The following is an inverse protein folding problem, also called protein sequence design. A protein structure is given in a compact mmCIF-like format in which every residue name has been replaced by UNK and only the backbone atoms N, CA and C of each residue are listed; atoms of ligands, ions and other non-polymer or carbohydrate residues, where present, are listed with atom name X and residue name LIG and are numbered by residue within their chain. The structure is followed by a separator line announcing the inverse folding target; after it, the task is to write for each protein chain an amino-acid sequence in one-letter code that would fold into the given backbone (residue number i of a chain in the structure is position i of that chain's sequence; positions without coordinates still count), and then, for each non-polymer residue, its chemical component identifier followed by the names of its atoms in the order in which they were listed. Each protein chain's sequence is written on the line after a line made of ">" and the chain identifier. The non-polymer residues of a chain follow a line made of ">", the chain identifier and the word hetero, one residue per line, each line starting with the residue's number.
data_IF_950143155894
#
_entry.id   IF_950143155894
#
_cell.length_a   1.000
_cell.length_b   1.000
_cell.length_c   1.000
_cell.angle_alpha   90.00
_cell.angle_beta   90.00
_cell.angle_gamma   90.00
#
_symmetry.space_group_name_H-M   'P 1'
#
loop_
_entity.id
_entity.type
_entity.pdbx_description
1 polymer ?
#
# COMPACT_ATOMS: atom_id res chain seq x y z
N UNK A 1 7.51 21.28 -14.24
CA UNK A 1 8.43 20.80 -13.36
C UNK A 1 9.98 20.19 -13.24
N UNK A 2 10.71 20.77 -13.77
CA UNK A 2 12.50 20.84 -14.04
C UNK A 2 13.09 20.74 -12.97
N UNK A 3 12.89 21.26 -12.04
CA UNK A 3 13.86 21.60 -10.65
C UNK A 3 13.03 20.40 -9.62
N UNK A 4 12.14 20.06 -9.59
CA UNK A 4 11.51 19.07 -8.88
C UNK A 4 12.20 17.33 -9.65
N UNK A 5 12.67 17.20 -10.90
CA UNK A 5 13.04 16.03 -10.99
C UNK A 5 14.42 16.35 -10.80
N UNK A 6 15.26 17.06 -10.70
CA UNK A 6 16.61 17.31 -10.78
C UNK A 6 16.79 17.11 -9.27
N UNK A 7 16.15 17.63 -7.94
CA UNK A 7 15.62 17.63 -6.89
C UNK A 7 15.95 16.15 -6.52
N UNK A 8 14.56 14.88 -6.76
CA UNK A 8 14.62 13.65 -6.94
C UNK A 8 16.02 12.59 -7.57
N UNK A 9 16.50 13.12 -8.48
CA UNK A 9 17.52 12.38 -9.05
C UNK A 9 18.71 12.98 -7.68
N UNK A 10 18.86 14.05 -7.34
CA UNK A 10 20.31 14.06 -6.59
C UNK A 10 19.98 13.39 -5.31
N UNK A 11 18.56 12.95 -4.72
CA UNK A 11 18.51 12.34 -3.49
C UNK A 11 18.04 10.51 -3.64
N UNK A 12 18.73 10.42 -4.91
CA UNK A 12 18.86 8.58 -4.93
C UNK A 12 20.31 8.82 -4.93
N UNK A 13 21.15 8.87 -4.07
CA UNK A 13 22.95 8.47 -3.33
C UNK A 13 22.48 6.75 -3.49
N UNK A 14 23.44 6.41 -4.69
CA UNK A 14 23.26 5.10 -4.88
C UNK A 14 22.69 3.95 -4.48
N UNK A 15 21.04 3.54 -5.52
CA UNK A 15 21.09 2.28 -5.07
C UNK A 15 22.14 1.67 -5.64
N UNK A 16 22.59 0.74 -4.97
CA UNK A 16 23.75 -0.03 -5.01
C UNK A 16 22.63 -0.89 -5.34
N UNK A 17 22.95 -1.85 -6.45
CA UNK A 17 22.02 -3.25 -6.03
C UNK A 17 22.57 -3.97 -5.08
N UNK A 18 21.79 -4.38 -4.21
CA UNK A 18 22.16 -5.59 -3.08
C UNK A 18 22.13 -6.80 -3.55
N UNK A 19 23.74 -6.86 -3.98
CA UNK A 19 23.92 -8.45 -4.42
C UNK A 19 23.56 -9.18 -3.04
N UNK A 20 23.01 -10.17 -3.50
CA UNK A 20 22.53 -11.19 -2.12
C UNK A 20 23.44 -11.56 -1.31
N UNK A 21 23.27 -12.08 0.36
CA UNK A 21 23.98 -12.01 0.89
C UNK A 21 24.85 -10.82 1.75
N UNK A 22 24.43 -9.59 0.99
CA UNK A 22 25.08 -8.29 1.93
C UNK A 22 24.00 -8.31 3.41
N UNK A 23 24.62 -8.31 4.47
CA UNK A 23 24.52 -7.64 5.46
C UNK A 23 24.31 -6.21 5.87
N UNK A 24 23.25 -4.98 5.82
CA UNK A 24 23.42 -4.21 5.98
C UNK A 24 23.09 -3.66 7.44
N UNK A 25 23.54 -3.02 8.15
CA UNK A 25 23.29 -2.01 9.33
C UNK A 25 22.13 -1.36 9.36
N UNK A 26 20.88 -1.49 9.18
CA UNK A 26 19.12 -1.14 9.73
C UNK A 26 19.04 -0.56 10.70
N UNK A 27 18.79 0.82 10.86
CA UNK A 27 18.41 1.92 12.04
C UNK A 27 16.93 1.16 12.41
N UNK A 28 16.40 1.35 13.75
CA UNK A 28 14.57 0.78 14.42
C UNK A 28 13.35 1.08 13.39
N UNK A 29 13.68 2.20 12.90
CA UNK A 29 12.68 3.05 12.40
C UNK A 29 12.87 2.09 10.44
N UNK A 30 14.06 1.83 10.04
CA UNK A 30 13.95 1.34 8.61
C UNK A 30 13.75 -0.44 8.40
N UNK A 31 13.99 -0.88 10.12
CA UNK A 31 13.81 -2.26 10.10
C UNK A 31 12.04 -2.78 10.13
N UNK A 32 11.59 -1.50 10.95
CA UNK A 32 10.50 -1.94 11.18
C UNK A 32 9.25 -1.34 9.32
N UNK A 33 10.24 -1.01 8.93
CA UNK A 33 9.33 -1.44 7.59
C UNK A 33 9.45 -2.82 6.73
N UNK A 34 10.68 -3.27 6.70
CA UNK A 34 11.62 -4.26 6.22
C UNK A 34 11.02 -4.87 7.66
N UNK A 35 9.90 -5.30 7.57
CA UNK A 35 9.37 -6.66 8.70
C UNK A 35 9.09 -8.09 8.37
N UNK A 36 10.11 -9.16 8.47
CA UNK A 36 10.22 -10.24 7.56
C UNK A 36 8.84 -10.77 7.69
N UNK A 37 7.62 -10.85 8.30
CA UNK A 37 6.30 -10.86 8.41
C UNK A 37 5.41 -9.61 7.45
N UNK A 38 5.80 -9.43 6.03
CA UNK A 38 4.38 -8.32 6.18
C UNK A 38 3.19 -8.97 5.96
N UNK A 39 2.28 -8.40 6.35
CA UNK A 39 1.15 -8.76 5.91
C UNK A 39 0.70 -9.15 4.85
N UNK A 40 0.20 -10.80 4.75
CA UNK A 40 0.29 -11.70 3.52
C UNK A 40 -1.36 -10.57 2.37
N UNK A 41 -0.89 -9.92 1.67
CA UNK A 41 -1.61 -9.95 1.01
C UNK A 41 -2.88 -10.74 0.23
N UNK A 42 -4.13 -10.08 0.90
CA UNK A 42 -5.10 -10.87 0.62
C UNK A 42 -5.43 -10.65 -0.76
N UNK A 43 -6.17 -11.59 -1.75
CA UNK A 43 -6.80 -10.82 -2.77
C UNK A 43 -7.97 -10.45 -2.59
N UNK A 44 -7.76 -9.27 -3.74
CA UNK A 44 -9.03 -8.00 -3.97
C UNK A 44 -10.59 -9.09 -3.84
N UNK A 45 -11.32 -9.16 -3.32
CA UNK A 45 -12.67 -9.21 -3.52
C UNK A 45 -13.30 -9.17 -4.36
N UNK A 46 -12.67 -8.21 -4.94
CA UNK A 46 -13.47 -7.04 -6.37
C UNK A 46 -14.69 -6.42 -5.56
N UNK A 47 -15.92 -6.52 -6.82
CA UNK A 47 -16.94 -6.00 -5.97
C UNK A 47 -18.39 -6.95 -5.41
N UNK A 48 -19.00 -7.03 -4.80
CA UNK A 48 -19.55 -7.75 -3.54
C UNK A 48 -20.78 -7.52 -2.65
N UNK A 49 -21.64 -7.95 -2.33
CA UNK A 49 -22.96 -7.32 -2.04
C UNK A 49 -22.44 -7.99 -0.47
N UNK A 50 -23.28 -7.00 0.32
CA UNK A 50 -23.75 -7.11 1.87
C UNK A 50 -24.35 -6.63 2.11
N UNK A 51 -25.49 -7.08 3.50
CA UNK A 51 -26.72 -6.27 4.23
C UNK A 51 -25.77 -5.02 4.17
N UNK A 52 -26.75 -3.93 4.38
CA UNK A 52 -26.32 -2.97 5.40
C UNK A 52 -27.53 -2.40 5.95
N UNK A 53 -27.46 -1.08 6.56
CA UNK A 53 -28.84 -0.81 7.30
C UNK A 53 -28.52 1.26 6.49
N UNK A 54 -30.07 1.77 6.90
CA UNK A 54 -30.14 3.24 6.18
C UNK A 54 -30.68 3.68 7.41
N UNK A 55 -30.38 4.14 7.80
CA UNK A 55 -31.50 4.76 9.72
C UNK A 55 -32.16 3.07 9.80
N UNK A 56 -33.81 3.19 10.06
CA UNK A 56 -33.88 1.99 10.28
C UNK A 56 -34.28 1.23 9.25
N UNK A 57 -33.93 1.60 7.87
CA UNK A 57 -34.40 0.56 6.21
C UNK A 57 -32.88 -0.34 6.73
N UNK A 58 -33.57 -1.67 5.79
CA UNK A 58 -32.65 -2.83 5.92
C UNK A 58 -32.53 -3.35 4.62
N UNK A 59 -31.28 -3.45 4.03
CA UNK A 59 -31.11 -3.91 2.55
C UNK A 59 -30.02 -4.77 2.33
N UNK A 60 -30.41 -6.22 1.88
CA UNK A 60 -30.14 -7.52 1.99
C UNK A 60 -28.49 -7.73 1.22
N UNK A 61 -28.86 -6.56 -0.14
CA UNK A 61 -28.14 -6.74 -1.21
C UNK A 61 -27.53 -5.46 -1.42
N UNK A 62 -26.46 -4.67 -0.97
CA UNK A 62 -25.90 -3.47 -1.35
C UNK A 62 -24.71 -4.01 -1.96
N UNK A 63 -23.98 -2.90 -2.70
CA UNK A 63 -22.81 -3.11 -3.19
C UNK A 63 -21.83 -2.53 -3.01
N UNK A 64 -20.73 -3.15 -2.52
CA UNK A 64 -19.47 -2.84 -2.14
C UNK A 64 -18.14 -3.23 -3.17
N UNK A 65 -18.17 -2.28 -3.17
CA UNK A 65 -16.78 -1.98 -4.56
C UNK A 65 -15.81 -0.92 -4.08
N UNK A 66 -14.70 -1.71 -3.64
CA UNK A 66 -13.36 -1.03 -3.15
C UNK A 66 -12.88 -0.55 -3.81
N UNK A 67 -12.41 -0.81 -5.28
CA UNK A 67 -12.30 0.05 -6.24
C UNK A 67 -12.96 1.40 -6.92
N UNK A 68 -13.91 1.77 -6.41
CA UNK A 68 -14.39 2.80 -6.89
C UNK A 68 -13.81 3.76 -6.08
N UNK A 69 -14.22 4.80 -6.97
CA UNK A 69 -13.71 6.36 -6.55
C UNK A 69 -15.14 7.07 -6.55
N UNK A 70 -15.51 8.07 -5.70
CA UNK A 70 -16.65 8.99 -5.75
C UNK A 70 -15.84 10.30 -6.14
N UNK A 71 -16.61 10.67 -7.37
CA UNK A 71 -17.05 12.34 -7.92
C UNK A 71 -17.55 13.37 -7.75
#
# INVERSE_FOLDING_TARGET
>A
MPAYIKYIKELLPRKSSLKGGQTIVMNKKCSALIQPQLPTKRKDPGSFHVPCAIGETMFDKALCDLGASIN
#
